data_IF_694304287417
#
_entry.id   IF_694304287417
#
_cell.length_a   1.000
_cell.length_b   1.000
_cell.length_c   1.000
_cell.angle_alpha   90.00
_cell.angle_beta   90.00
_cell.angle_gamma   90.00
#
_symmetry.space_group_name_H-M   'P 1'
#
loop_
_entity.id
_entity.type
_entity.pdbx_description
1 polymer ?
#
# COMPACT_ATOMS: atom_id res chain seq x y z
N UNK A 1 -45.61 -19.89 59.53
CA UNK A 1 -46.24 -20.36 58.42
C UNK A 1 -47.03 -19.12 57.41
N UNK A 2 -46.15 -18.52 56.78
CA UNK A 2 -46.88 -18.19 55.65
C UNK A 2 -45.76 -17.55 54.91
N UNK A 3 -46.24 -18.72 53.34
CA UNK A 3 -45.10 -18.57 52.32
C UNK A 3 -45.69 -17.09 51.42
N UNK A 4 -44.67 -16.46 51.04
CA UNK A 4 -44.91 -15.60 49.67
C UNK A 4 -44.07 -16.13 48.15
N UNK A 5 -44.45 -15.40 47.39
CA UNK A 5 -44.74 -15.93 45.75
C UNK A 5 -43.38 -16.21 45.22
N UNK A 6 -43.25 -17.14 44.80
CA UNK A 6 -42.25 -17.35 43.11
C UNK A 6 -41.86 -16.45 42.35
N UNK A 7 -41.00 -15.43 41.73
CA UNK A 7 -40.78 -14.64 41.03
C UNK A 7 -40.21 -15.12 39.86
N UNK A 8 -40.30 -15.29 38.40
CA UNK A 8 -39.85 -16.01 37.40
C UNK A 8 -38.82 -15.45 36.91
N UNK A 9 -38.02 -16.26 36.38
CA UNK A 9 -36.42 -16.67 36.02
C UNK A 9 -36.22 -15.73 35.06
N UNK A 10 -35.34 -14.72 34.94
CA UNK A 10 -34.80 -13.96 34.01
C UNK A 10 -33.62 -14.82 32.58
N UNK A 11 -34.13 -15.37 31.62
CA UNK A 11 -33.30 -15.44 30.79
C UNK A 11 -32.16 -14.89 30.63
N UNK A 12 -30.88 -15.33 30.42
CA UNK A 12 -29.96 -14.88 30.57
C UNK A 12 -29.67 -14.55 28.46
N UNK A 13 -29.26 -13.13 28.22
CA UNK A 13 -29.00 -13.04 26.78
C UNK A 13 -27.74 -13.49 26.06
N UNK A 14 -27.61 -14.62 25.97
CA UNK A 14 -26.59 -15.44 24.94
C UNK A 14 -25.63 -15.08 24.26
N UNK A 15 -24.55 -15.23 24.34
CA UNK A 15 -23.19 -14.54 23.41
C UNK A 15 -23.47 -13.79 22.19
N UNK A 16 -23.20 -12.89 22.04
CA UNK A 16 -22.62 -12.03 19.88
C UNK A 16 -20.94 -12.16 20.69
N UNK A 17 -20.26 -13.37 20.07
CA UNK A 17 -19.19 -13.33 20.00
C UNK A 17 -19.26 -13.08 18.66
N UNK A 18 -18.79 -11.82 18.25
CA UNK A 18 -18.29 -11.53 16.80
C UNK A 18 -17.19 -12.30 16.27
N UNK A 19 -17.01 -13.33 16.29
CA UNK A 19 -16.16 -14.32 15.70
C UNK A 19 -15.90 -13.75 14.19
N UNK A 20 -14.67 -12.75 14.55
CA UNK A 20 -14.03 -12.28 13.60
C UNK A 20 -13.32 -13.65 12.52
N UNK A 21 -14.30 -14.11 11.77
CA UNK A 21 -13.33 -15.07 10.41
C UNK A 21 -12.34 -14.27 9.86
N UNK A 22 -11.50 -14.53 10.55
CA UNK A 22 -9.68 -14.26 9.41
C UNK A 22 -9.89 -15.57 8.76
N UNK A 23 -9.77 -15.46 7.58
CA UNK A 23 -9.69 -16.41 6.67
C UNK A 23 -8.40 -16.33 6.93
N UNK A 24 -7.35 -18.18 6.62
CA UNK A 24 -6.31 -17.88 6.57
C UNK A 24 -5.08 -17.46 5.50
N UNK A 25 -4.40 -16.87 5.90
CA UNK A 25 -3.43 -15.92 5.09
C UNK A 25 -3.34 -16.86 3.53
N UNK A 26 -4.26 -16.18 2.58
CA UNK A 26 -4.08 -16.74 1.10
C UNK A 26 -2.53 -16.85 0.41
N UNK A 27 -1.89 -17.91 -0.03
CA UNK A 27 -0.99 -17.72 -0.58
C UNK A 27 -0.37 -16.29 -1.14
N UNK A 28 0.93 -15.74 -1.09
CA UNK A 28 1.36 -14.67 -1.84
C UNK A 28 1.25 -15.35 -3.50
N UNK A 29 1.33 -14.82 -4.56
CA UNK A 29 1.52 -14.69 -6.04
C UNK A 29 2.34 -15.23 -6.24
N UNK A 30 2.65 -16.92 -7.30
CA UNK A 30 3.91 -17.37 -7.60
C UNK A 30 4.69 -16.43 -8.69
N UNK A 31 3.72 -15.43 -9.19
CA UNK A 31 4.59 -14.30 -10.14
C UNK A 31 4.90 -13.48 -9.25
N UNK A 32 4.88 -13.55 -8.16
CA UNK A 32 6.01 -12.23 -7.57
C UNK A 32 7.12 -13.14 -6.80
N UNK A 33 7.36 -14.48 -6.82
CA UNK A 33 8.29 -15.01 -6.50
C UNK A 33 9.94 -14.94 -7.05
N UNK A 34 9.79 -14.32 -8.43
CA UNK A 34 11.51 -13.58 -8.66
C UNK A 34 11.54 -12.35 -8.04
N UNK A 35 10.64 -11.01 -7.38
CA UNK A 35 11.02 -10.37 -7.09
C UNK A 35 10.92 -10.54 -5.02
N UNK A 36 10.39 -11.40 -4.87
CA UNK A 36 10.26 -11.74 -3.01
C UNK A 36 11.17 -12.49 -2.89
N UNK A 37 12.36 -13.42 -3.78
CA UNK A 37 13.14 -13.91 -3.19
C UNK A 37 14.57 -12.98 -3.56
N UNK A 38 14.45 -11.77 -3.90
CA UNK A 38 15.43 -10.89 -3.67
C UNK A 38 15.90 -10.28 -2.28
N UNK A 39 17.35 -10.51 -1.92
CA UNK A 39 17.49 -10.21 -0.49
C UNK A 39 17.07 -9.21 0.35
N UNK A 40 16.30 -8.07 -0.08
CA UNK A 40 15.81 -6.81 0.54
C UNK A 40 14.15 -7.47 0.98
N UNK A 41 13.70 -7.72 0.15
CA UNK A 41 12.02 -8.31 0.26
C UNK A 41 12.22 -9.63 0.70
N UNK A 42 12.92 -10.72 0.91
CA UNK A 42 13.24 -11.78 1.55
C UNK A 42 13.22 -11.51 2.68
N UNK A 43 14.29 -11.09 3.44
CA UNK A 43 14.63 -10.47 4.80
C UNK A 43 12.81 -10.00 5.75
N UNK A 44 12.30 -9.55 5.07
CA UNK A 44 11.04 -8.97 5.52
C UNK A 44 9.67 -9.77 5.54
N UNK A 45 9.94 -11.51 4.76
CA UNK A 45 8.99 -12.06 5.08
C UNK A 45 7.92 -12.78 6.00
N UNK A 46 8.93 -12.86 6.87
CA UNK A 46 8.51 -13.11 8.40
C UNK A 46 7.98 -11.86 9.24
N UNK A 47 8.66 -10.84 8.65
CA UNK A 47 7.28 -9.77 9.20
C UNK A 47 6.10 -9.82 9.46
N UNK A 48 5.23 -9.41 10.91
CA UNK A 48 4.03 -9.20 10.30
C UNK A 48 3.75 -8.42 10.03
N UNK A 49 4.18 -7.12 10.13
CA UNK A 49 3.29 -5.88 9.12
C UNK A 49 3.49 -6.14 7.92
N UNK A 50 4.63 -6.69 7.47
CA UNK A 50 5.42 -6.79 5.93
C UNK A 50 4.41 -8.28 5.50
N UNK A 51 4.53 -9.06 5.81
CA UNK A 51 3.17 -9.89 5.57
C UNK A 51 1.87 -9.59 5.57
N UNK A 52 1.08 -8.75 6.49
CA UNK A 52 0.17 -8.49 6.05
C UNK A 52 -0.22 -7.09 4.89
N UNK A 53 1.08 -6.58 5.10
CA UNK A 53 1.14 -5.44 4.02
C UNK A 53 1.07 -5.98 2.27
N UNK A 54 1.48 -7.30 1.80
CA UNK A 54 1.78 -8.09 1.05
C UNK A 54 0.70 -8.88 0.75
N UNK A 55 -0.57 -9.25 1.59
CA UNK A 55 -1.36 -9.71 1.78
C UNK A 55 -2.36 -8.82 1.10
N UNK A 56 -2.65 -7.56 2.03
CA UNK A 56 -3.55 -6.52 1.60
C UNK A 56 -3.24 -5.81 -0.01
N UNK A 57 -1.74 -6.04 -0.43
CA UNK A 57 -1.88 -5.29 -1.59
C UNK A 57 -2.09 -6.40 -2.94
N UNK A 58 -1.98 -7.76 -2.37
CA UNK A 58 -2.73 -9.10 -3.77
C UNK A 58 -4.43 -8.99 -3.34
N UNK A 59 -4.64 -8.24 -2.69
CA UNK A 59 -6.00 -8.04 -2.07
C UNK A 59 -6.56 -6.71 -2.90
N UNK A 60 -5.67 -5.60 -3.10
CA UNK A 60 -6.60 -4.70 -3.53
C UNK A 60 -5.80 -4.69 -4.91
N UNK A 61 -4.73 -4.82 -5.35
CA UNK A 61 -3.81 -4.43 -6.68
C UNK A 61 -3.92 -5.27 -7.99
N UNK A 62 -4.38 -4.79 -8.96
CA UNK A 62 -4.47 -5.42 -9.55
C UNK A 62 -2.64 -5.86 -10.36
N UNK A 63 -2.57 -7.21 -10.82
CA UNK A 63 -0.87 -8.00 -10.59
C UNK A 63 -0.17 -6.93 -11.37
N UNK A 64 -0.07 -5.89 -12.37
CA UNK A 64 1.05 -5.03 -12.69
C UNK A 64 1.20 -3.89 -11.83
N UNK A 65 0.49 -3.32 -10.99
CA UNK A 65 0.06 -2.75 -10.07
C UNK A 65 1.49 -3.17 -8.61
N UNK A 66 1.02 -4.71 -8.47
CA UNK A 66 1.49 -5.38 -7.25
C UNK A 66 2.72 -5.54 -7.91
N UNK A 67 3.17 -5.68 -8.68
CA UNK A 67 4.70 -5.66 -9.31
C UNK A 67 5.58 -4.92 -9.82
N UNK A 68 5.01 -3.38 -9.79
CA UNK A 68 5.57 -2.21 -9.93
C UNK A 68 5.71 -1.84 -8.52
N UNK A 69 4.92 -2.18 -7.21
CA UNK A 69 5.06 -2.40 -6.08
C UNK A 69 5.99 -2.25 -5.38
N UNK A 70 6.44 -3.84 -5.99
CA UNK A 70 7.31 -4.91 -5.00
C UNK A 70 8.39 -4.14 -5.80
N UNK A 71 8.92 -3.63 -7.22
CA UNK A 71 10.27 -2.69 -7.80
C UNK A 71 10.73 -1.42 -7.49
N UNK A 72 9.11 -1.10 -7.38
CA UNK A 72 9.35 0.35 -6.61
C UNK A 72 10.15 0.14 -4.88
N UNK A 73 10.00 -0.51 -4.35
CA UNK A 73 10.55 -0.59 -2.91
C UNK A 73 11.87 -1.22 -2.84
N UNK A 74 12.55 -2.28 -4.16
CA UNK A 74 13.36 -3.03 -4.64
C UNK A 74 14.82 -2.14 -4.71
N UNK A 75 14.18 -1.01 -5.88
CA UNK A 75 14.88 0.51 -6.49
C UNK A 75 15.31 1.29 -5.14
N UNK A 76 14.20 1.50 -4.34
CA UNK A 76 14.33 2.52 -3.37
C UNK A 76 15.67 1.46 -2.34
N UNK A 77 15.49 0.73 -2.34
CA UNK A 77 16.08 -0.21 -1.42
C UNK A 77 17.95 -0.30 -2.13
N UNK A 78 17.89 -0.20 -3.11
CA UNK A 78 19.08 -0.44 -3.94
C UNK A 78 19.78 0.92 -4.05
N UNK A 79 19.14 2.09 -3.58
CA UNK A 79 19.52 3.32 -3.54
C UNK A 79 19.85 3.79 -2.03
N UNK A 80 19.21 3.21 -0.95
CA UNK A 80 19.89 3.35 0.09
C UNK A 80 20.89 2.41 0.63
N UNK A 81 21.07 1.88 0.25
CA UNK A 81 22.12 0.72 0.02
C UNK A 81 23.51 1.47 -0.73
N UNK A 82 23.38 1.86 -1.62
CA UNK A 82 24.38 2.46 -2.75
C UNK A 82 24.93 4.21 -1.45
N UNK A 83 23.79 4.35 -0.89
CA UNK A 83 24.43 5.77 -0.55
C UNK A 83 23.90 5.50 1.28
N UNK A 84 24.15 4.77 1.71
CA UNK A 84 24.16 4.14 3.07
C UNK A 84 23.15 4.87 3.67
N UNK A 85 21.61 5.21 3.44
CA UNK A 85 20.56 5.99 3.85
C UNK A 85 20.14 4.74 4.71
N UNK A 86 19.67 5.61 6.06
CA UNK A 86 19.27 4.50 7.23
C UNK A 86 17.49 4.84 7.21
N UNK A 87 16.46 3.87 6.81
CA UNK A 87 15.14 3.69 6.72
C UNK A 87 14.16 2.88 7.52
N UNK A 88 13.15 3.39 7.83
CA UNK A 88 12.08 2.13 8.19
C UNK A 88 11.75 0.81 7.24
N UNK A 89 12.40 0.40 6.75
CA UNK A 89 12.52 -1.09 5.65
C UNK A 89 10.99 -1.63 5.74
N UNK A 90 10.51 -1.96 7.11
CA UNK A 90 9.43 -2.18 6.86
C UNK A 90 8.05 -1.48 6.33
N UNK A 91 8.39 -0.03 7.04
CA UNK A 91 7.25 0.99 6.46
C UNK A 91 7.15 1.49 5.15
N UNK A 92 8.48 1.15 4.85
CA UNK A 92 8.40 1.63 3.25
C UNK A 92 8.14 0.51 2.32
N UNK A 93 8.17 -0.65 2.90
CA UNK A 93 7.70 -1.73 2.17
C UNK A 93 5.86 -1.68 1.70
N UNK A 94 5.33 -1.27 3.74
CA UNK A 94 3.97 -0.81 3.30
C UNK A 94 3.30 -0.13 2.59
N UNK A 95 4.23 1.50 2.63
CA UNK A 95 4.38 2.36 1.46
C UNK A 95 3.75 2.33 0.52
N UNK A 96 5.42 1.10 -0.23
CA UNK A 96 5.45 1.17 -1.42
C UNK A 96 4.18 0.20 -1.61
N UNK A 97 3.32 -0.73 -0.77
CA UNK A 97 2.52 -1.47 -1.68
C UNK A 97 0.94 -0.83 -1.53
N UNK A 98 1.07 0.18 -0.83
CA UNK A 98 -0.26 1.28 -1.09
C UNK A 98 -0.18 2.55 -1.68
N UNK A 99 1.42 3.07 -2.61
CA UNK A 99 1.22 4.15 -2.90
C UNK A 99 0.41 4.24 -4.18
N UNK A 100 -0.20 3.18 -4.79
CA UNK A 100 -1.29 3.47 -5.65
C UNK A 100 -2.23 2.24 -5.76
N UNK A 101 -2.90 2.69 -4.48
CA UNK A 101 -3.95 1.57 -3.95
C UNK A 101 -5.35 2.60 -4.04
N UNK A 102 -5.24 3.94 -4.29
CA UNK A 102 -6.12 4.78 -4.19
C UNK A 102 -6.40 4.84 -5.98
N UNK A 103 -5.43 4.10 -7.00
CA UNK A 103 -6.33 3.49 -8.17
C UNK A 103 -7.27 3.21 -8.54
N UNK A 104 -7.27 2.35 -7.53
CA UNK A 104 -8.07 1.50 -7.37
C UNK A 104 -9.72 1.30 -7.29
N UNK A 105 -10.95 0.66 -7.53
CA UNK A 105 -11.77 1.73 -7.45
C UNK A 105 -12.75 2.37 -7.70
N UNK A 106 -14.19 2.25 -7.67
CA UNK A 106 -15.23 3.11 -8.92
C UNK A 106 -15.77 4.22 -8.06
N UNK A 107 -15.52 4.38 -6.52
CA UNK A 107 -15.85 5.86 -5.82
C UNK A 107 -14.90 6.81 -6.44
N UNK A 108 -15.89 8.40 -6.34
CA UNK A 108 -15.40 9.32 -6.70
C UNK A 108 -14.03 9.85 -5.95
N UNK A 109 -13.14 10.65 -6.47
CA UNK A 109 -12.09 11.53 -5.70
C UNK A 109 -12.10 12.50 -5.28
N UNK A 110 -11.97 12.26 -3.74
CA UNK A 110 -11.69 13.99 -3.06
C UNK A 110 -10.86 14.81 -4.04
N UNK A 111 -10.72 15.80 -3.28
CA UNK A 111 -9.69 16.74 -3.24
C UNK A 111 -8.03 16.17 -2.69
N UNK A 112 -7.52 16.28 -3.73
CA UNK A 112 -5.88 15.77 -3.68
C UNK A 112 -5.80 14.67 -4.91
N UNK A 113 -6.89 13.70 -4.75
CA UNK A 113 -7.46 12.63 -5.62
C UNK A 113 -6.19 11.19 -5.13
N UNK A 114 -5.97 10.35 -6.11
CA UNK A 114 -5.43 9.09 -5.97
C UNK A 114 -4.35 8.65 -4.63
N UNK A 115 -3.46 9.84 -4.28
CA UNK A 115 -2.38 9.68 -3.24
C UNK A 115 -3.32 10.02 -2.09
N UNK A 116 -3.74 10.83 -2.09
CA UNK A 116 -4.47 11.37 -0.49
C UNK A 116 -5.39 9.72 -0.58
N UNK A 117 -6.05 9.33 -1.17
CA UNK A 117 -6.88 7.83 -1.09
C UNK A 117 -6.32 6.63 -0.91
N UNK A 118 -4.69 6.47 -1.64
CA UNK A 118 -4.29 5.82 -1.19
C UNK A 118 -3.18 6.07 0.75
N UNK A 119 -2.84 7.55 0.55
CA UNK A 119 -2.64 7.74 2.33
C UNK A 119 -3.83 7.42 3.05
N UNK A 120 -4.55 7.56 2.90
CA UNK A 120 -5.71 7.05 4.31
C UNK A 120 -5.73 5.72 3.95
N UNK A 121 -5.80 4.83 2.69
CA UNK A 121 -6.05 3.37 2.57
C UNK A 121 -4.71 3.06 3.58
N UNK A 122 -3.53 3.55 3.35
CA UNK A 122 -2.20 2.89 4.34
C UNK A 122 -2.55 3.33 5.44
N UNK A 123 -3.23 4.46 5.80
CA UNK A 123 -3.20 4.84 8.00
C UNK A 123 -4.57 3.76 8.41
N UNK A 124 -5.49 4.02 7.52
CA UNK A 124 -6.37 2.98 8.06
C UNK A 124 -5.88 1.59 8.59
N UNK A 125 -4.81 0.76 7.79
CA UNK A 125 -4.14 -0.47 7.27
C UNK A 125 -3.49 -0.21 8.70
N UNK A 126 -2.25 0.91 8.54
CA UNK A 126 -1.10 0.86 10.20
C UNK A 126 -1.91 1.01 11.19
N UNK A 127 -3.28 1.86 11.26
CA UNK A 127 -4.02 2.05 12.29
C UNK A 127 -4.81 0.37 13.16
N UNK A 128 -4.90 -0.02 12.08
CA UNK A 128 -5.28 -1.64 12.62
C UNK A 128 -4.32 -2.35 12.95
N UNK A 129 -3.11 -2.42 12.82
CA UNK A 129 -2.05 -2.97 12.89
C UNK A 129 -1.11 -2.83 14.34
N UNK A 130 -1.67 -1.20 14.68
CA UNK A 130 -1.25 -0.89 16.09
C UNK A 130 -0.17 0.03 15.71
N UNK A 131 0.36 0.72 14.68
CA UNK A 131 1.42 1.51 14.40
C UNK A 131 1.18 2.87 14.91
N UNK A 132 2.27 3.20 15.69
CA UNK A 132 2.19 4.73 16.38
C UNK A 132 1.85 5.98 15.63
N UNK A 133 1.21 6.76 15.57
CA UNK A 133 0.75 8.03 15.06
C UNK A 133 2.09 8.65 14.46
N UNK A 134 2.74 8.90 14.96
CA UNK A 134 4.09 9.53 14.36
C UNK A 134 4.75 8.63 12.89
N UNK A 135 4.89 7.27 13.36
CA UNK A 135 5.44 6.75 12.10
C UNK A 135 4.20 6.53 10.74
N UNK A 136 2.92 6.60 10.86
CA UNK A 136 1.70 6.85 10.26
C UNK A 136 1.91 8.02 9.49
N UNK A 137 2.02 9.30 10.12
CA UNK A 137 2.15 10.00 9.76
C UNK A 137 3.16 10.37 8.97
N UNK A 138 4.19 9.82 8.69
CA UNK A 138 5.46 10.07 7.88
C UNK A 138 5.04 9.04 6.74
N UNK A 139 4.54 7.63 7.07
CA UNK A 139 4.62 7.20 5.99
C UNK A 139 3.29 7.30 5.16
N UNK A 140 2.35 7.95 5.83
CA UNK A 140 1.48 8.78 4.63
C UNK A 140 1.48 9.59 3.80
N UNK A 141 2.36 10.34 4.65
CA UNK A 141 3.59 11.86 3.82
C UNK A 141 3.77 10.88 2.72
N UNK A 142 4.36 10.57 2.81
CA UNK A 142 5.65 9.49 2.03
C UNK A 142 4.30 9.11 0.76
N UNK A 143 3.47 8.15 0.76
CA UNK A 143 2.43 8.19 -0.13
C UNK A 143 1.31 9.37 -0.83
N UNK A 144 1.54 10.04 -0.03
CA UNK A 144 0.66 11.75 -0.18
C UNK A 144 1.26 12.42 -0.94
N UNK A 145 2.84 12.31 -1.08
CA UNK A 145 3.58 12.98 -2.04
C UNK A 145 4.32 12.29 -2.79
N UNK A 146 4.28 11.31 -3.32
CA UNK A 146 5.06 10.06 -4.40
C UNK A 146 5.17 11.23 -6.02
N UNK A 147 3.96 11.46 -6.24
CA UNK A 147 3.67 11.57 -6.96
C UNK A 147 4.29 13.38 -7.39
N UNK A 148 4.60 14.22 -6.44
CA UNK A 148 5.52 15.24 -6.98
C UNK A 148 6.91 15.28 -7.37
N UNK A 149 6.70 16.42 -8.39
CA UNK A 149 7.94 16.85 -9.52
C UNK A 149 9.34 16.10 -8.50
N UNK A 150 9.13 17.03 -7.41
CA UNK A 150 10.67 16.28 -6.65
C UNK A 150 10.35 15.95 -5.25
N UNK A 151 10.75 15.24 -4.21
CA UNK A 151 10.49 15.11 -3.07
C UNK A 151 10.81 16.66 -2.42
N UNK A 152 9.45 17.03 -1.16
CA UNK A 152 9.95 18.24 -0.07
C UNK A 152 11.19 18.27 0.20
N UNK A 153 11.58 19.27 0.50
CA UNK A 153 12.89 19.78 1.23
C UNK A 153 13.18 19.07 2.59
N UNK A 154 12.21 19.10 3.72
CA UNK A 154 11.86 18.73 4.30
C UNK A 154 11.49 17.18 4.52
N UNK A 155 11.47 16.30 3.40
CA UNK A 155 10.83 14.89 3.10
C UNK A 155 11.89 14.25 4.25
N UNK A 156 11.45 12.99 4.89
CA UNK A 156 11.95 11.79 5.53
C UNK A 156 12.63 11.17 4.43
N UNK A 157 13.87 10.20 5.14
CA UNK A 157 14.47 9.33 4.05
C UNK A 157 13.06 8.26 3.55
N UNK A 158 11.97 8.17 4.17
CA UNK A 158 11.03 6.90 3.63
C UNK A 158 10.36 7.63 2.38
N UNK A 159 10.05 8.84 2.26
CA UNK A 159 9.51 9.87 1.45
C UNK A 159 10.64 10.27 0.07
N UNK A 160 11.69 10.27 0.50
CA UNK A 160 12.67 10.16 -0.62
C UNK A 160 13.22 9.11 -1.28
N UNK A 161 13.03 7.93 -0.77
CA UNK A 161 13.41 6.79 -1.43
C UNK A 161 11.70 5.94 -2.37
N UNK A 162 10.87 5.82 -1.47
CA UNK A 162 10.06 6.23 -2.18
C UNK A 162 9.28 7.00 -3.56
N UNK A 163 9.88 7.74 -3.45
CA UNK A 163 9.68 8.83 -4.51
C UNK A 163 10.85 8.25 -5.63
N UNK A 164 12.33 8.36 -5.04
CA UNK A 164 13.06 7.79 -6.09
C UNK A 164 12.79 6.34 -6.70
N UNK A 165 12.23 5.08 -5.94
CA UNK A 165 11.59 3.60 -6.51
C UNK A 165 10.49 4.06 -7.68
N UNK A 166 9.25 4.58 -7.55
CA UNK A 166 8.25 4.76 -8.44
C UNK A 166 8.61 5.61 -9.54
N UNK A 167 9.49 6.68 -9.46
CA UNK A 167 9.72 7.56 -10.56
C UNK A 167 11.09 6.78 -11.28
N UNK A 168 12.29 6.32 -10.50
CA UNK A 168 12.86 5.02 -11.16
C UNK A 168 11.85 3.92 -12.04
N UNK A 169 10.88 3.21 -11.75
CA UNK A 169 10.52 1.81 -12.26
C UNK A 169 9.80 2.67 -13.22
N UNK A 170 8.96 4.07 -13.67
CA UNK A 170 8.09 4.10 -14.48
C UNK A 170 8.82 4.94 -15.33
N UNK A 171 9.65 5.93 -15.13
CA UNK A 171 10.43 7.32 -15.91
C UNK A 171 12.11 6.53 -16.37
N UNK A 172 12.68 5.70 -15.65
CA UNK A 172 14.04 5.42 -15.46
C UNK A 172 15.19 6.97 -15.11
N UNK A 173 13.60 7.69 -14.31
CA UNK A 173 14.78 8.71 -13.76
C UNK A 173 15.80 7.86 -12.12
N UNK A 174 17.42 8.35 -12.27
CA UNK A 174 17.78 8.03 -11.40
C UNK A 174 18.39 6.79 -11.43
N UNK A 175 18.24 6.15 -13.12
CA UNK A 175 19.18 4.68 -13.31
C UNK A 175 20.68 5.21 -13.22
N UNK A 176 21.56 6.54 -13.20
CA UNK A 176 22.82 6.11 -12.70
C UNK A 176 23.02 6.52 -11.36
N UNK A 177 22.20 6.26 -10.17
CA UNK A 177 22.43 5.71 -8.90
C UNK A 177 22.46 4.24 -8.72
N UNK A 178 21.94 3.80 -9.45
CA UNK A 178 21.59 2.34 -9.34
C UNK A 178 21.33 1.60 -11.07
N UNK A 179 22.85 1.44 -11.19
CA UNK A 179 23.05 1.48 -12.72
C UNK A 179 22.36 0.09 -13.23
N UNK A 180 21.28 -0.69 -14.11
CA UNK A 180 21.10 -1.52 -14.17
C UNK A 180 20.37 -2.42 -13.31
N UNK A 181 19.91 -2.19 -11.88
CA UNK A 181 18.70 -2.20 -11.31
C UNK A 181 17.42 -2.68 -12.33
N UNK A 182 17.31 -1.42 -12.21
CA UNK A 182 16.09 -1.29 -12.76
C UNK A 182 15.54 -2.37 -13.89
N UNK A 183 16.56 -2.63 -15.01
CA UNK A 183 16.66 -3.15 -16.34
C UNK A 183 16.59 -4.68 -15.31
N UNK A 184 17.54 -5.56 -14.41
CA UNK A 184 17.59 -6.17 -13.59
C UNK A 184 15.92 -6.84 -13.54
N UNK A 185 15.25 -6.08 -12.88
CA UNK A 185 14.05 -6.18 -12.21
C UNK A 185 12.65 -6.43 -12.91
N UNK A 186 13.28 -5.57 -14.19
CA UNK A 186 11.87 -5.63 -15.06
C UNK A 186 12.24 -6.83 -16.11
N UNK A 187 13.15 -6.99 -16.54
CA UNK A 187 13.35 -8.35 -16.64
C UNK A 187 13.02 -9.80 -16.00
N UNK A 188 13.52 -9.36 -14.07
CA UNK A 188 12.53 -10.98 -13.47
C UNK A 188 11.02 -10.67 -13.40
N UNK A 189 10.61 -9.21 -13.83
CA UNK A 189 9.23 -9.11 -13.36
C UNK A 189 8.52 -8.61 -14.05
N UNK A 190 8.27 -8.83 -15.82
CA UNK A 190 8.03 -7.89 -16.70
C UNK A 190 6.28 -7.72 -16.60
N UNK A 191 6.28 -6.35 -17.14
CA UNK A 191 4.82 -5.47 -16.96
C UNK A 191 4.98 -4.86 -18.30
N UNK A 192 4.80 -5.26 -19.25
CA UNK A 192 4.73 -4.52 -20.60
C UNK A 192 3.71 -3.56 -20.61
N UNK A 193 4.06 -2.25 -21.43
CA UNK A 193 3.42 -1.46 -21.66
C UNK A 193 2.32 -0.85 -20.43
N UNK A 194 3.65 -0.81 -19.27
CA UNK A 194 2.99 -0.43 -17.59
C UNK A 194 3.20 1.21 -17.68
N UNK A 195 4.06 1.41 -18.21
CA UNK A 195 3.71 3.40 -18.21
C UNK A 195 2.61 3.93 -18.84
N UNK A 196 2.37 3.35 -20.04
CA UNK A 196 1.43 3.85 -20.96
C UNK A 196 -0.01 3.29 -19.78
N UNK A 197 -0.22 2.18 -19.56
CA UNK A 197 -1.41 1.79 -18.08
C UNK A 197 -1.55 2.64 -17.54
N UNK A 198 -0.53 3.13 -16.74
CA UNK A 198 -0.20 3.81 -15.54
C UNK A 198 -0.80 5.09 -15.66
N UNK A 199 -0.35 5.66 -16.74
CA UNK A 199 -0.69 7.42 -17.51
C UNK A 199 -1.84 7.19 -17.61
N UNK A 200 -2.77 6.21 -18.49
CA UNK A 200 -4.38 6.18 -18.95
C UNK A 200 -4.74 6.27 -17.33
N UNK A 201 -4.16 5.65 -15.99
CA UNK A 201 -5.28 5.31 -15.15
C UNK A 201 -5.16 6.73 -14.28
N UNK A 202 -3.98 7.69 -14.37
CA UNK A 202 -3.41 8.68 -13.82
C UNK A 202 -4.79 9.48 -14.20
N UNK A 203 -4.59 9.57 -15.37
CA UNK A 203 -5.61 10.21 -16.27
C UNK A 203 -7.03 10.17 -15.68
N UNK A 204 -7.76 8.71 -16.30
CA UNK A 204 -9.38 8.70 -15.56
C UNK A 204 -9.55 8.62 -13.83
N UNK A 205 -8.25 8.56 -13.48
CA UNK A 205 -8.54 9.31 -11.91
C UNK A 205 -8.84 10.90 -12.02
N UNK A 206 -7.81 11.36 -12.68
CA UNK A 206 -7.59 13.05 -12.78
C UNK A 206 -9.52 13.37 -13.39
N UNK A 207 -9.55 12.80 -14.03
CA UNK A 207 -10.88 13.29 -14.87
C UNK A 207 -12.45 12.95 -13.57
N UNK A 208 -12.23 11.69 -12.78
CA UNK A 208 -12.77 11.72 -12.05
C UNK A 208 -12.87 12.63 -10.49
N UNK A 209 -12.04 13.40 -10.59
CA UNK A 209 -11.84 14.80 -9.76
C UNK A 209 -12.68 15.84 -9.82
N UNK A 210 -12.70 15.90 -11.21
CA UNK A 210 -13.48 17.02 -12.09
C UNK A 210 -15.00 16.91 -12.23
N UNK A 211 -15.38 15.62 -12.35
CA UNK A 211 -16.69 15.31 -12.76
C UNK A 211 -17.44 15.39 -11.58
N UNK A 212 -18.20 15.51 -11.22
CA UNK A 212 -19.30 15.38 -10.33
C UNK A 212 -19.86 14.31 -10.03
N UNK A 213 -19.77 13.20 -9.16
CA UNK A 213 -20.36 12.11 -9.15
C UNK A 213 -22.03 12.01 -9.62
N UNK A 214 -22.15 10.92 -10.48
CA UNK A 214 -23.48 10.75 -10.94
C UNK A 214 -24.53 10.53 -9.69
N UNK A 215 -25.76 11.35 -10.24
CA UNK A 215 -26.32 10.92 -8.66
C UNK A 215 -27.07 9.68 -9.08
N UNK A 216 -26.56 9.53 -7.77
CA UNK A 216 -27.13 7.66 -7.52
C UNK A 216 -28.83 7.84 -7.54
N UNK A 217 -29.36 7.31 -8.31
CA UNK A 217 -30.38 7.36 -8.38
C UNK A 217 -30.90 6.26 -7.58
N UNK A 218 -30.99 6.56 -6.08
CA UNK A 218 -31.80 5.03 -5.56
C UNK A 218 -33.47 5.16 -6.07
N UNK A 219 -33.32 3.31 -5.74
CA UNK A 219 -34.64 3.27 -6.81
C UNK A 219 -34.82 1.57 -6.16
#
# INVERSE_FOLDING_TARGET
MAAGPEMPEVPDPGGSGASSHSDPPKALPEAWQPLLGRPALAELLGHPLAGAALQEMCRLLPPHLAVHSLRTFLLADACARTHGIAYDRVGLLAAAAFHDAGLVGRTPLGRGGFPYRSAQLLDHFLARHQVGTVRRTTLTRAVREHMRPFPARDAGPEARLLHFGVWLDVTGRGERQVPGDRRLLAGLAPTPRFALSFSARVVACGLRRVLPGSPVTHR
#
